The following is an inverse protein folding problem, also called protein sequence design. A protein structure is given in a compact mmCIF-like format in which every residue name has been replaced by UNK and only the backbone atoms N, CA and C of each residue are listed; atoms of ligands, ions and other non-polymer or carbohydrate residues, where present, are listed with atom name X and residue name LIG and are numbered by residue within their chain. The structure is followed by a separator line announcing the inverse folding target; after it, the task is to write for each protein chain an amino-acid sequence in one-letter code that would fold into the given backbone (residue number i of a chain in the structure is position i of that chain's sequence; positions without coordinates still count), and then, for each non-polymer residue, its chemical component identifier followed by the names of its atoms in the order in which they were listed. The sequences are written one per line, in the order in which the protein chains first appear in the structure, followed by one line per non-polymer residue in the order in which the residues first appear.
data_IF_815537424406
#
_entry.id   IF_815537424406
#
_cell.length_a   1.000
_cell.length_b   1.000
_cell.length_c   1.000
_cell.angle_alpha   90.00
_cell.angle_beta   90.00
_cell.angle_gamma   90.00
#
_symmetry.space_group_name_H-M   'P 1'
#
loop_
_entity.id
_entity.type
_entity.pdbx_description
1 polymer ?
#
# COMPACT_ATOMS: atom_id res chain seq x y z
N UNK A 1 3.16 -37.60 41.26
CA UNK A 1 2.99 -36.88 42.89
C UNK A 1 2.01 -35.78 42.49
N UNK A 2 1.47 -35.91 43.25
CA UNK A 2 0.58 -34.60 43.61
C UNK A 2 0.54 -33.24 44.13
N UNK A 3 0.37 -32.12 43.23
CA UNK A 3 0.20 -30.73 44.13
C UNK A 3 -1.18 -30.00 43.49
N UNK A 4 -2.10 -29.96 44.40
CA UNK A 4 -3.39 -29.18 43.67
C UNK A 4 -2.90 -27.88 44.03
N UNK A 5 -4.35 -26.85 43.65
CA UNK A 5 -4.83 -25.39 44.41
C UNK A 5 -3.94 -24.30 43.36
N UNK A 6 -4.74 -23.10 43.40
CA UNK A 6 -5.96 -23.06 43.56
C UNK A 6 -6.31 -21.51 42.58
N UNK A 7 -7.28 -21.38 42.32
CA UNK A 7 -8.18 -20.47 41.43
C UNK A 7 -8.16 -18.93 42.37
N UNK A 8 -8.01 -17.80 41.43
CA UNK A 8 -8.20 -16.76 41.96
C UNK A 8 -8.93 -15.81 40.60
N UNK A 9 -10.05 -15.77 40.78
CA UNK A 9 -11.23 -15.12 40.01
C UNK A 9 -11.04 -13.95 40.60
N UNK A 10 -10.92 -12.69 39.37
CA UNK A 10 -11.18 -11.45 40.18
C UNK A 10 -12.26 -10.37 40.01
N UNK A 11 -13.49 -10.55 39.73
CA UNK A 11 -14.68 -10.36 39.33
C UNK A 11 -14.57 -8.77 39.90
N UNK A 12 -14.32 -7.96 39.29
CA UNK A 12 -14.56 -6.12 39.68
C UNK A 12 -15.87 -6.09 38.75
N UNK A 13 -16.85 -5.62 39.76
CA UNK A 13 -18.56 -5.25 38.94
C UNK A 13 -18.75 -3.90 39.72
N UNK A 14 -19.52 -3.14 38.85
CA UNK A 14 -19.94 -1.71 39.44
C UNK A 14 -19.10 -0.36 39.19
N UNK A 15 -19.82 0.87 38.56
CA UNK A 15 -21.02 0.97 38.42
C UNK A 15 -21.45 2.06 37.64
N UNK A 16 -22.73 2.17 36.99
CA UNK A 16 -22.98 3.35 36.29
C UNK A 16 -23.80 4.39 36.63
N UNK A 17 -24.07 5.40 36.07
CA UNK A 17 -24.59 6.18 36.43
C UNK A 17 -24.26 7.80 36.07
N UNK A 18 -24.41 9.15 35.51
CA UNK A 18 -25.81 9.21 34.66
C UNK A 18 -25.56 10.84 34.43
N UNK A 19 -26.32 11.34 33.41
CA UNK A 19 -26.90 12.72 33.79
C UNK A 19 -25.77 13.90 33.13
N UNK A 20 -25.93 14.52 32.00
CA UNK A 20 -27.72 15.33 31.45
C UNK A 20 -27.71 16.44 30.63
N UNK A 21 -28.52 16.25 29.68
CA UNK A 21 -28.72 17.81 28.89
C UNK A 21 -29.87 18.50 29.94
N UNK A 22 -30.05 19.18 29.66
CA UNK A 22 -30.60 20.38 28.65
C UNK A 22 -29.61 22.26 28.49
N UNK A 23 -30.47 23.14 28.18
CA UNK A 23 -31.73 23.02 27.36
C UNK A 23 -31.55 24.05 26.10
N UNK A 24 -33.10 23.55 25.24
CA UNK A 24 -33.24 24.14 24.43
C UNK A 24 -34.16 26.14 24.42
N UNK A 25 -33.67 27.32 23.66
CA UNK A 25 -35.16 28.09 23.69
C UNK A 25 -34.18 28.54 22.20
N UNK A 26 -35.55 29.89 21.93
CA UNK A 26 -35.43 29.87 20.30
C UNK A 26 -35.11 31.28 19.60
N UNK A 27 -34.92 30.84 18.07
CA UNK A 27 -35.83 32.58 17.39
C UNK A 27 -34.57 33.69 17.48
N UNK A 28 -33.95 33.83 15.70
CA UNK A 28 -34.86 34.97 14.74
C UNK A 28 -34.09 34.75 13.97
N UNK A 29 -35.14 34.74 12.70
CA UNK A 29 -34.82 34.60 11.22
C UNK A 29 -34.03 35.79 11.13
N UNK A 30 -32.95 35.94 10.17
CA UNK A 30 -32.59 37.07 9.16
C UNK A 30 -32.17 36.48 7.67
N UNK A 31 -33.18 36.35 6.75
CA UNK A 31 -33.80 36.07 5.53
C UNK A 31 -32.12 37.04 5.34
N UNK A 32 -31.02 36.52 4.72
CA UNK A 32 -30.05 37.28 3.57
C UNK A 32 -29.78 36.13 2.99
N UNK A 33 -30.57 36.52 1.74
CA UNK A 33 -30.78 35.41 0.30
C UNK A 33 -29.63 36.51 -0.24
N UNK A 34 -28.40 36.23 -0.14
CA UNK A 34 -27.26 36.29 -1.10
C UNK A 34 -26.79 35.29 -2.31
N UNK A 35 -27.40 35.09 -3.35
CA UNK A 35 -26.82 34.27 -4.20
C UNK A 35 -26.13 34.92 -4.49
N UNK A 36 -24.84 34.08 -3.65
CA UNK A 36 -23.62 33.97 -4.25
C UNK A 36 -23.41 32.48 -4.51
N UNK A 37 -23.94 32.40 -6.51
CA UNK A 37 -23.00 31.29 -7.22
C UNK A 37 -21.72 31.80 -7.36
N UNK A 38 -21.30 31.16 -6.35
CA UNK A 38 -19.90 30.49 -6.37
C UNK A 38 -20.01 29.03 -6.90
N UNK A 39 -19.75 28.77 -8.52
CA UNK A 39 -19.61 27.71 -8.20
C UNK A 39 -17.99 27.59 -7.68
N UNK A 40 -18.18 26.71 -6.50
CA UNK A 40 -17.21 26.22 -5.98
C UNK A 40 -16.75 25.19 -7.16
N UNK A 41 -15.74 25.28 -8.40
CA UNK A 41 -14.86 24.37 -9.04
C UNK A 41 -14.59 23.43 -7.76
N UNK A 42 -15.36 22.34 -7.76
CA UNK A 42 -14.55 21.08 -6.90
C UNK A 42 -13.10 21.04 -7.54
N UNK A 43 -12.40 21.01 -6.41
CA UNK A 43 -11.28 20.55 -6.49
C UNK A 43 -11.25 19.66 -7.64
N UNK A 44 -10.76 20.33 -8.71
CA UNK A 44 -10.31 18.29 -9.45
C UNK A 44 -9.60 17.60 -8.77
N UNK A 45 -10.40 16.51 -8.73
CA UNK A 45 -10.50 15.23 -7.63
C UNK A 45 -8.29 14.97 -7.57
N UNK A 46 -7.85 15.37 -6.42
CA UNK A 46 -6.79 15.17 -6.59
C UNK A 46 -5.73 13.47 -7.33
N UNK A 47 -5.33 13.66 -8.45
CA UNK A 47 -5.22 12.68 -9.48
C UNK A 47 -4.69 11.58 -8.02
N UNK A 48 -5.29 10.41 -8.47
CA UNK A 48 -5.52 9.42 -7.13
C UNK A 48 -6.60 8.86 -6.37
N UNK A 49 -7.84 10.08 -6.20
CA UNK A 49 -8.96 10.17 -5.51
C UNK A 49 -10.46 9.91 -6.02
N UNK A 50 -11.05 8.78 -5.57
CA UNK A 50 -12.64 8.75 -6.14
C UNK A 50 -13.63 9.23 -4.88
N UNK A 51 -14.76 9.07 -5.33
CA UNK A 51 -16.06 9.49 -4.50
C UNK A 51 -16.53 7.77 -3.80
N UNK A 52 -16.59 7.96 -2.42
CA UNK A 52 -16.80 6.32 -1.90
C UNK A 52 -18.31 6.50 -2.16
N UNK A 53 -18.78 7.49 -2.01
CA UNK A 53 -20.02 7.60 -2.28
C UNK A 53 -20.84 7.16 -3.66
N UNK A 54 -19.69 7.22 -4.64
CA UNK A 54 -20.31 6.65 -6.10
C UNK A 54 -18.96 5.78 -6.98
N UNK A 55 -18.55 4.83 -6.41
CA UNK A 55 -17.36 4.15 -6.86
C UNK A 55 -17.87 3.82 -8.16
N UNK A 56 -17.25 3.48 -9.43
CA UNK A 56 -17.10 3.31 -10.79
C UNK A 56 -17.46 1.71 -11.03
N UNK A 57 -16.54 0.86 -10.25
CA UNK A 57 -16.56 0.02 -10.28
C UNK A 57 -15.86 -0.75 -8.88
N UNK A 58 -16.12 -2.37 -9.67
CA UNK A 58 -15.74 -3.36 -7.96
C UNK A 58 -14.52 -2.60 -7.32
N UNK A 59 -13.23 -2.65 -8.04
CA UNK A 59 -12.16 -2.45 -7.26
C UNK A 59 -12.55 -1.09 -6.08
N UNK A 60 -13.28 -0.16 -6.13
CA UNK A 60 -13.23 1.02 -5.95
C UNK A 60 -14.43 0.55 -4.59
N UNK A 61 -15.38 -0.11 -5.03
CA UNK A 61 -16.61 -0.21 -3.90
C UNK A 61 -15.57 -1.04 -2.82
N UNK A 62 -14.84 -2.09 -3.59
CA UNK A 62 -14.05 -3.15 -2.17
C UNK A 62 -13.26 -2.12 -1.51
N UNK A 63 -12.42 -1.02 -2.24
CA UNK A 63 -11.67 -0.06 -1.97
C UNK A 63 -12.72 0.88 0.19
N UNK A 64 -13.59 1.18 -0.43
CA UNK A 64 -14.80 2.23 0.48
C UNK A 64 -15.19 0.93 1.49
N UNK A 65 -15.63 -0.23 1.19
CA UNK A 65 -16.31 -1.26 2.14
C UNK A 65 -14.97 -1.62 2.99
N UNK A 66 -13.58 -1.51 2.67
CA UNK A 66 -13.34 -2.06 3.31
C UNK A 66 -11.32 -1.43 3.82
N UNK A 67 -11.68 -1.07 5.39
CA UNK A 67 -11.02 -0.41 6.39
C UNK A 67 -9.30 -0.27 5.60
N UNK A 68 -8.32 -1.45 5.74
CA UNK A 68 -7.15 -1.48 5.09
C UNK A 68 -6.97 -1.27 3.84
N UNK A 69 -7.64 -1.24 3.13
CA UNK A 69 -7.43 -0.20 1.56
C UNK A 69 -8.21 0.56 1.09
N UNK A 70 -8.58 1.30 2.42
CA UNK A 70 -9.55 2.96 2.65
C UNK A 70 -7.90 3.47 3.80
N UNK A 71 -7.23 2.87 4.21
CA UNK A 71 -6.58 3.15 5.13
C UNK A 71 -5.08 3.85 3.59
N UNK A 72 -4.56 2.51 3.09
CA UNK A 72 -3.78 2.25 2.04
C UNK A 72 -4.04 3.58 0.62
N UNK A 73 -5.81 3.87 0.52
CA UNK A 73 -5.78 4.84 -0.55
C UNK A 73 -5.57 6.08 0.28
N UNK A 74 -5.57 6.68 1.53
CA UNK A 74 -4.87 7.42 2.34
C UNK A 74 -3.72 7.74 2.04
N UNK A 75 -3.05 6.55 2.80
CA UNK A 75 -1.38 7.28 2.59
C UNK A 75 -1.02 7.17 1.25
N UNK A 76 -0.93 6.38 0.45
CA UNK A 76 -0.50 6.95 -0.99
C UNK A 76 -1.01 8.23 -1.52
N UNK A 77 -2.65 8.98 -1.05
CA UNK A 77 -2.37 10.18 -1.72
C UNK A 77 -1.48 11.38 -0.88
N UNK A 78 -1.70 10.76 0.57
CA UNK A 78 -0.51 11.55 1.24
C UNK A 78 1.07 11.38 0.85
N UNK A 79 1.55 10.18 0.57
CA UNK A 79 2.73 10.76 0.24
C UNK A 79 3.19 10.76 -1.43
N UNK A 80 1.94 10.47 -2.20
CA UNK A 80 1.99 11.59 -3.37
C UNK A 80 1.47 13.24 -3.66
N UNK A 81 0.82 13.66 -2.45
CA UNK A 81 1.22 15.03 -2.25
C UNK A 81 2.67 15.70 -1.68
N UNK A 82 3.21 14.57 -0.30
CA UNK A 82 4.26 14.99 -0.27
C UNK A 82 5.07 14.67 -1.64
N UNK A 83 5.25 13.87 -2.31
CA UNK A 83 6.17 13.88 -3.14
C UNK A 83 6.06 14.93 -4.40
N UNK A 84 4.47 15.30 -4.53
CA UNK A 84 4.60 16.81 -5.29
C UNK A 84 5.60 17.87 -4.78
N UNK A 85 5.64 18.25 -3.26
CA UNK A 85 5.90 19.27 -2.77
C UNK A 85 7.73 19.33 -2.75
N UNK A 86 7.74 18.10 -3.09
CA UNK A 86 9.76 17.80 -2.70
C UNK A 86 10.28 19.19 -3.82
N UNK A 87 11.43 19.79 -3.80
CA UNK A 87 12.09 20.38 -4.17
C UNK A 87 12.92 19.62 -5.25
N UNK A 88 12.74 20.09 -6.73
CA UNK A 88 13.40 19.27 -7.65
C UNK A 88 12.25 18.05 -8.14
N UNK A 89 11.06 18.13 -7.71
CA UNK A 89 10.19 17.10 -8.00
C UNK A 89 9.82 17.19 -9.93
N UNK A 90 10.12 16.38 -10.33
CA UNK A 90 9.48 16.43 -11.94
C UNK A 90 7.66 15.88 -11.92
N UNK A 91 7.09 17.34 -11.32
CA UNK A 91 5.40 17.02 -11.12
C UNK A 91 4.86 16.23 -12.56
N UNK A 92 5.30 16.40 -13.67
CA UNK A 92 4.78 16.04 -14.81
C UNK A 92 4.81 14.31 -15.04
N UNK A 93 6.06 13.78 -14.33
CA UNK A 93 5.96 12.60 -14.08
C UNK A 93 5.81 12.09 -12.86
N UNK A 94 4.99 12.77 -11.89
CA UNK A 94 4.63 11.74 -10.74
C UNK A 94 3.36 11.57 -11.08
N UNK A 95 2.94 12.62 -11.55
CA UNK A 95 1.16 12.83 -12.12
C UNK A 95 1.21 11.52 -12.94
N UNK A 96 2.34 11.07 -14.20
CA UNK A 96 1.71 10.53 -15.05
C UNK A 96 1.77 8.98 -14.52
N UNK A 97 2.37 8.50 -14.05
CA UNK A 97 2.91 7.60 -12.81
C UNK A 97 1.65 7.47 -11.73
N UNK A 98 1.15 8.51 -11.04
CA UNK A 98 -0.26 8.25 -10.50
C UNK A 98 -1.19 7.75 -10.94
N UNK A 99 -1.41 8.30 -12.42
CA UNK A 99 -2.64 8.13 -13.57
C UNK A 99 -2.35 6.79 -13.55
N UNK A 100 -1.04 6.19 -14.16
CA UNK A 100 -0.93 4.47 -13.88
C UNK A 100 -1.11 3.71 -13.02
N UNK A 101 -0.72 4.43 -11.84
CA UNK A 101 -1.35 3.37 -10.85
C UNK A 101 -2.99 3.17 -10.37
N UNK A 102 -3.49 4.53 -10.92
CA UNK A 102 -5.18 4.36 -10.50
C UNK A 102 -5.47 3.70 -12.18
N UNK A 103 -5.43 3.77 -12.85
CA UNK A 103 -5.47 2.53 -14.14
C UNK A 103 -5.31 1.24 -13.90
N UNK A 104 -4.13 0.96 -13.11
CA UNK A 104 -3.93 -0.56 -12.99
C UNK A 104 -4.65 -1.09 -11.50
N UNK A 105 -4.82 -0.05 -10.48
CA UNK A 105 -5.83 0.03 -9.12
C UNK A 105 -7.18 -0.72 -9.95
N UNK A 106 -7.35 0.07 -10.83
CA UNK A 106 -9.12 -0.21 -10.99
C UNK A 106 -9.03 -1.48 -11.88
N UNK A 107 -8.47 -1.07 -13.25
CA UNK A 107 -8.40 -2.87 -13.78
C UNK A 107 -8.23 -4.05 -12.93
N UNK A 108 -7.79 -4.07 -11.56
CA UNK A 108 -8.28 -5.16 -10.66
C UNK A 108 -9.54 -5.35 -10.69
N UNK A 109 -10.61 -4.76 -10.86
CA UNK A 109 -12.18 -5.14 -11.26
C UNK A 109 -12.55 -6.50 -11.96
N UNK A 110 -11.48 -6.30 -13.04
CA UNK A 110 -11.44 -7.75 -14.04
C UNK A 110 -10.48 -8.69 -13.37
N UNK A 111 -10.04 -8.55 -12.46
CA UNK A 111 -9.07 -10.02 -11.66
C UNK A 111 -10.12 -11.21 -11.35
N UNK A 112 -9.76 -12.20 -11.30
CA UNK A 112 -10.68 -13.21 -10.29
C UNK A 112 -10.81 -13.00 -8.73
N UNK A 113 -9.44 -12.78 -8.47
CA UNK A 113 -9.13 -12.13 -6.93
C UNK A 113 -9.13 -11.12 -6.83
N UNK A 114 -9.90 -10.04 -6.90
CA UNK A 114 -10.01 -8.51 -7.00
C UNK A 114 -9.28 -7.94 -5.84
N UNK A 115 -9.30 -8.46 -4.33
CA UNK A 115 -8.88 -7.94 -3.42
C UNK A 115 -7.50 -8.04 -2.99
N UNK A 116 -6.40 -8.97 -3.86
CA UNK A 116 -5.44 -9.28 -3.73
C UNK A 116 -4.41 -8.36 -4.37
N UNK A 117 -5.07 -8.35 -5.96
CA UNK A 117 -4.72 -7.14 -6.77
C UNK A 117 -4.67 -5.66 -5.93
N UNK A 118 -6.03 -5.13 -5.63
CA UNK A 118 -5.89 -3.76 -5.02
C UNK A 118 -4.90 -3.91 -4.07
N UNK A 119 -4.72 -4.71 -3.22
CA UNK A 119 -4.14 -4.55 -2.39
C UNK A 119 -2.45 -4.33 -2.76
N UNK A 120 -1.96 -5.23 -3.83
CA UNK A 120 -0.44 -5.39 -3.57
C UNK A 120 -0.49 -3.86 -5.09
N UNK A 121 -1.34 -3.59 -5.42
CA UNK A 121 -1.66 -2.73 -6.53
C UNK A 121 -1.11 -0.91 -5.65
N UNK A 122 -1.85 -0.65 -4.58
CA UNK A 122 -1.67 -0.02 -3.10
C UNK A 122 0.02 -0.24 -2.65
N UNK A 123 0.09 -1.23 -2.39
CA UNK A 123 1.28 -1.23 -1.47
C UNK A 123 2.76 -1.30 -2.46
N UNK A 124 2.69 -1.32 -3.79
CA UNK A 124 3.46 -0.99 -4.83
C UNK A 124 3.53 0.24 -4.95
N UNK A 125 2.96 0.91 -5.14
CA UNK A 125 2.29 2.63 -5.21
C UNK A 125 3.37 3.26 -3.80
N UNK A 126 2.74 2.57 -2.78
CA UNK A 126 3.80 3.25 -1.45
C UNK A 126 5.38 2.93 -1.78
N UNK A 127 5.77 1.87 -2.35
CA UNK A 127 7.04 1.23 -2.19
C UNK A 127 7.67 2.32 -4.01
N UNK A 128 7.06 2.55 -4.56
CA UNK A 128 7.66 3.36 -5.90
C UNK A 128 7.75 4.81 -5.33
N UNK A 129 6.79 5.55 -4.78
CA UNK A 129 6.84 6.93 -4.20
C UNK A 129 7.87 7.11 -2.97
N UNK A 130 8.20 5.85 -2.04
CA UNK A 130 9.05 5.69 -0.99
C UNK A 130 10.60 5.94 -1.79
N UNK A 131 10.55 4.82 -2.48
CA UNK A 131 12.26 4.63 -3.15
C UNK A 131 12.45 5.87 -3.79
N UNK A 132 11.41 6.63 -4.88
CA UNK A 132 12.02 7.72 -5.49
C UNK A 132 12.20 9.17 -4.51
N UNK A 133 11.76 8.80 -2.79
CA UNK A 133 12.58 10.15 -1.99
C UNK A 133 13.85 9.84 -2.00
N UNK A 134 14.84 10.72 -2.59
CA UNK A 134 15.73 10.95 -2.02
C UNK A 134 16.14 10.73 -0.22
N UNK A 135 15.07 11.34 0.38
CA UNK A 135 15.57 10.87 2.02
C UNK A 135 15.38 9.18 2.21
N UNK A 136 14.95 8.34 1.51
CA UNK A 136 14.58 7.15 1.83
C UNK A 136 16.32 6.27 1.61
N UNK A 137 16.82 5.97 2.98
CA UNK A 137 18.23 5.46 2.51
C UNK A 137 18.38 4.38 1.14
N UNK A 138 18.67 4.33 -0.02
CA UNK A 138 18.81 2.97 -0.44
C UNK A 138 19.34 1.78 -0.21
N UNK A 139 19.13 0.57 0.30
CA UNK A 139 20.26 -0.30 0.67
C UNK A 139 21.46 -0.98 -0.48
N UNK A 140 22.30 -1.29 -0.18
CA UNK A 140 23.55 -2.37 -1.08
C UNK A 140 22.74 -2.69 -1.97
N UNK A 141 23.11 -2.95 -3.05
CA UNK A 141 22.83 -3.38 -4.10
C UNK A 141 23.17 -4.74 -4.41
N UNK A 142 22.86 -6.06 -4.15
CA UNK A 142 23.03 -7.20 -4.21
C UNK A 142 23.46 -7.57 -6.02
N UNK A 143 24.22 -8.00 -6.37
CA UNK A 143 24.22 -8.96 -7.50
C UNK A 143 24.46 -10.44 -7.61
N UNK A 144 23.85 -11.28 -8.26
CA UNK A 144 23.46 -12.67 -9.03
C UNK A 144 24.26 -13.04 -10.08
N UNK A 145 24.87 -14.19 -9.89
CA UNK A 145 25.34 -15.02 -10.88
C UNK A 145 23.88 -15.84 -11.20
N UNK A 146 23.74 -15.77 -12.39
CA UNK A 146 22.13 -16.32 -13.14
C UNK A 146 23.12 -17.19 -14.28
N UNK A 147 21.89 -18.08 -14.77
CA UNK A 147 22.30 -18.36 -16.45
C UNK A 147 22.32 -17.45 -16.89
N UNK A 148 23.03 -17.70 -18.19
CA UNK A 148 23.15 -16.83 -19.44
C UNK A 148 22.28 -16.40 -20.10
N UNK A 149 21.35 -17.04 -20.30
CA UNK A 149 19.94 -16.86 -20.84
C UNK A 149 18.80 -15.81 -19.91
N UNK A 150 18.69 -16.20 -18.62
CA UNK A 150 18.62 -15.49 -17.54
C UNK A 150 18.76 -13.74 -17.73
N UNK A 151 20.28 -13.64 -17.92
CA UNK A 151 20.20 -12.31 -17.99
C UNK A 151 20.69 -11.60 -16.41
N UNK A 152 20.51 -10.50 -16.97
CA UNK A 152 21.64 -9.49 -15.57
C UNK A 152 20.25 -9.60 -14.53
N UNK A 153 20.57 -9.71 -12.93
CA UNK A 153 19.45 -9.41 -11.98
C UNK A 153 20.64 -9.05 -10.91
N UNK A 154 20.14 -7.79 -10.58
CA UNK A 154 20.68 -7.18 -9.16
C UNK A 154 18.73 -7.24 -8.20
N UNK A 155 18.59 -7.03 -6.73
CA UNK A 155 18.34 -6.83 -5.79
C UNK A 155 18.50 -5.85 -4.95
N UNK A 156 17.60 -4.89 -4.56
CA UNK A 156 17.82 -4.23 -3.33
C UNK A 156 16.81 -4.85 -1.92
N UNK A 157 16.98 -5.02 -0.83
CA UNK A 157 16.46 -4.73 -0.01
C UNK A 157 15.74 -4.28 1.11
N UNK A 158 14.70 -3.31 1.09
CA UNK A 158 14.11 -2.48 1.35
C UNK A 158 13.23 -3.04 3.35
N UNK A 159 14.32 -3.12 3.82
CA UNK A 159 13.85 -2.99 5.67
C UNK A 159 13.40 -2.56 6.42
N UNK A 160 13.15 -1.03 6.10
CA UNK A 160 12.56 0.12 6.46
C UNK A 160 11.07 0.11 6.31
N UNK A 161 10.77 -0.26 4.91
CA UNK A 161 9.85 -0.27 4.16
C UNK A 161 8.81 -1.25 5.28
N UNK A 162 6.75 -1.20 5.31
CA UNK A 162 6.01 -1.74 5.82
C UNK A 162 5.09 -2.31 4.48
N UNK A 163 4.82 -3.28 4.09
CA UNK A 163 6.06 -4.21 3.80
C UNK A 163 7.21 -4.30 3.66
N UNK A 164 7.98 -5.35 4.54
CA UNK A 164 9.78 -5.88 3.89
C UNK A 164 9.44 -5.78 2.58
N UNK A 165 10.29 -5.12 1.33
CA UNK A 165 10.03 -5.03 0.06
C UNK A 165 11.22 -5.42 -0.49
N UNK A 166 11.35 -6.24 -1.29
CA UNK A 166 12.72 -6.40 -2.45
C UNK A 166 11.97 -5.94 -3.65
N UNK A 167 13.02 -4.77 -4.50
CA UNK A 167 13.35 -4.58 -5.65
C UNK A 167 14.44 -4.97 -6.31
N UNK A 168 13.70 -5.64 -6.89
CA UNK A 168 14.69 -6.40 -8.41
C UNK A 168 15.14 -5.97 -9.36
N UNK A 169 15.96 -6.00 -10.24
CA UNK A 169 15.79 -4.93 -11.67
C UNK A 169 16.75 -6.49 -12.32
N UNK A 170 15.83 -6.66 -13.16
CA UNK A 170 15.64 -8.33 -14.16
C UNK A 170 15.91 -7.64 -15.64
N UNK A 171 16.86 -7.38 -16.39
CA UNK A 171 16.77 -7.10 -17.70
C UNK A 171 16.60 -5.74 -18.16
N UNK A 172 16.49 -4.74 -16.99
CA UNK A 172 16.55 -3.33 -16.89
C UNK A 172 14.67 -3.59 -16.81
N UNK A 173 13.63 -4.06 -15.90
CA UNK A 173 12.81 -4.73 -15.74
C UNK A 173 12.82 -4.15 -14.16
N UNK A 174 11.95 -3.28 -13.46
CA UNK A 174 12.09 -3.22 -11.80
C UNK A 174 10.45 -4.14 -11.70
N UNK A 175 11.06 -5.34 -10.51
CA UNK A 175 9.98 -5.77 -9.84
C UNK A 175 9.97 -5.46 -8.55
N UNK A 176 8.63 -5.18 -7.90
CA UNK A 176 8.80 -5.33 -6.62
C UNK A 176 8.13 -6.45 -5.98
N UNK A 177 8.46 -6.71 -4.84
CA UNK A 177 7.85 -7.92 -4.45
C UNK A 177 7.88 -7.97 -2.67
N UNK A 178 7.30 -8.29 -2.03
CA UNK A 178 6.78 -8.20 -0.73
C UNK A 178 7.28 -9.54 0.09
N UNK A 179 7.71 -9.10 1.23
CA UNK A 179 7.83 -10.28 2.52
C UNK A 179 6.89 -11.07 2.63
N UNK A 180 7.20 -12.80 2.23
CA UNK A 180 5.94 -13.67 2.38
C UNK A 180 6.59 -14.43 3.68
N UNK A 181 5.67 -14.82 4.23
CA UNK A 181 6.20 -16.16 5.46
C UNK A 181 6.76 -17.15 4.74
N UNK A 182 7.93 -17.86 5.88
CA UNK A 182 8.89 -19.07 5.23
C UNK A 182 9.09 -19.67 6.34
N UNK A 183 9.48 -21.01 5.91
CA UNK A 183 9.97 -22.12 7.19
C UNK A 183 11.49 -21.62 7.49
N UNK A 184 11.94 -21.44 5.86
CA UNK A 184 13.64 -21.00 6.47
C UNK A 184 14.01 -20.07 4.93
N UNK A 185 14.62 -19.28 5.23
CA UNK A 185 15.46 -18.10 4.20
C UNK A 185 14.11 -17.02 3.80
N UNK A 186 14.76 -16.29 2.83
CA UNK A 186 13.76 -14.93 2.60
C UNK A 186 13.24 -15.35 1.62
N UNK A 187 11.74 -15.18 1.79
CA UNK A 187 10.73 -15.04 0.43
C UNK A 187 10.17 -13.83 0.36
N UNK A 188 10.34 -13.65 -0.92
CA UNK A 188 9.77 -12.36 -1.33
C UNK A 188 8.79 -12.41 -2.41
N UNK A 189 7.02 -11.97 -2.37
CA UNK A 189 6.49 -12.56 -3.73
C UNK A 189 5.50 -11.39 -3.32
N UNK A 190 4.61 -12.01 -5.08
CA UNK A 190 3.70 -11.45 -5.26
C UNK A 190 2.73 -12.05 -6.50
N UNK A 191 1.55 -12.17 -7.25
CA UNK A 191 0.92 -12.38 -7.97
C UNK A 191 2.08 -13.07 -9.44
N UNK A 192 2.39 -14.14 -9.42
CA UNK A 192 3.28 -14.29 -11.03
C UNK A 192 4.52 -13.97 -10.73
N UNK A 193 4.89 -13.80 -9.51
CA UNK A 193 6.51 -13.41 -9.07
C UNK A 193 7.26 -13.71 -7.42
N UNK A 194 8.06 -14.43 -7.76
CA UNK A 194 8.94 -14.54 -6.38
C UNK A 194 10.00 -14.74 -6.77
N UNK A 195 10.65 -14.62 -5.23
CA UNK A 195 12.43 -14.81 -4.95
C UNK A 195 12.40 -15.52 -3.39
N UNK A 196 13.12 -16.30 -3.62
CA UNK A 196 13.21 -17.20 -2.64
C UNK A 196 14.58 -17.50 -2.38
N UNK A 197 15.58 -16.89 -1.24
CA UNK A 197 17.10 -17.02 -0.95
C UNK A 197 16.70 -18.42 0.03
N UNK A 198 17.47 -19.84 -0.04
CA UNK A 198 17.99 -20.62 0.63
C UNK A 198 19.02 -20.99 0.62
N UNK A 199 19.90 -21.22 1.77
CA UNK A 199 21.04 -21.38 2.00
C UNK A 199 22.16 -21.03 0.78
N UNK A 200 21.96 -19.74 0.39
CA UNK A 200 23.53 -18.90 -0.89
C UNK A 200 22.61 -19.13 -2.23
N UNK A 201 21.44 -20.40 -2.24
CA UNK A 201 21.15 -20.44 -3.37
C UNK A 201 19.40 -19.38 -3.73
N UNK A 202 19.43 -19.11 -4.84
CA UNK A 202 18.51 -18.17 -4.73
C UNK A 202 17.32 -18.55 -6.07
N UNK A 203 16.23 -18.87 -5.36
CA UNK A 203 15.44 -19.68 -6.72
C UNK A 203 14.28 -18.68 -7.32
N UNK A 204 14.26 -18.51 -8.32
CA UNK A 204 13.06 -17.13 -9.00
C UNK A 204 12.12 -17.54 -9.84
N UNK A 205 11.06 -17.31 -9.84
CA UNK A 205 10.24 -17.67 -10.80
C UNK A 205 9.47 -15.69 -11.05
N UNK A 206 9.97 -15.61 -11.98
CA UNK A 206 9.69 -13.68 -12.89
C UNK A 206 8.51 -13.90 -13.74
N UNK A 207 7.62 -14.06 -13.66
CA UNK A 207 6.07 -13.95 -14.53
C UNK A 207 6.26 -15.15 -15.51
N UNK A 208 6.24 -16.49 -14.76
CA UNK A 208 6.48 -17.40 -15.16
C UNK A 208 8.05 -17.93 -15.57
N UNK A 209 9.01 -17.29 -15.52
CA UNK A 209 10.41 -18.01 -15.74
C UNK A 209 10.88 -18.21 -14.98
N UNK A 210 11.14 -19.43 -14.70
CA UNK A 210 11.91 -20.00 -13.80
C UNK A 210 13.27 -20.26 -13.64
N UNK A 211 14.15 -19.88 -12.82
CA UNK A 211 15.59 -19.56 -12.79
C UNK A 211 16.44 -19.53 -11.56
N UNK A 212 17.60 -20.37 -11.36
CA UNK A 212 18.10 -20.39 -9.89
C UNK A 212 19.42 -19.43 -10.24
N UNK A 213 19.49 -18.88 -9.19
CA UNK A 213 20.96 -18.05 -9.06
C UNK A 213 22.08 -17.87 -7.46
N UNK A 214 22.71 -17.71 -7.78
CA UNK A 214 23.83 -17.27 -6.64
C UNK A 214 24.24 -16.16 -6.69
N UNK A 215 24.42 -15.61 -5.10
CA UNK A 215 25.02 -14.42 -4.89
C UNK A 215 26.62 -14.32 -5.68
N UNK A 216 26.60 -13.05 -5.59
CA UNK A 216 27.91 -12.86 -6.47
C UNK A 216 29.12 -12.56 -5.18
#
# INVERSE_FOLDING_TARGET
MKLFAVCLVAAFVVTACGGQAPPSSPSSSRTSSVTSNTTTASPAAAAGTFDCAKPTNKAQQLICSETQLTDLDHRVQTAYQQALTRAGADQPALTAAQNAFVATRDGCADHADVRPCVLEAYQTRLVELAIADPATAAPPVVSYDCPPDAGTLTAQFYNQLEPKTAVLDWKGNRVILFIQPSGSGARYGRQGSEYWEHQGEVTLNLSGTEFVCRTK
#
